data_IF_687531858956
#
_entry.id   IF_687531858956
#
_cell.length_a   1.000
_cell.length_b   1.000
_cell.length_c   1.000
_cell.angle_alpha   90.00
_cell.angle_beta   90.00
_cell.angle_gamma   90.00
#
_symmetry.space_group_name_H-M   'P 1'
#
loop_
_entity.id
_entity.type
_entity.pdbx_description
1 polymer ?
#
# COMPACT_ATOMS: atom_id res chain seq x y z
N UNK A 1 -85.74 -26.58 24.69
CA UNK A 1 -84.70 -26.92 23.73
C UNK A 1 -83.81 -26.31 23.69
N UNK A 2 -82.43 -26.15 24.64
CA UNK A 2 -81.36 -25.84 23.87
C UNK A 2 -80.35 -26.42 23.65
N UNK A 3 -79.86 -26.08 22.52
CA UNK A 3 -79.33 -27.26 21.47
C UNK A 3 -77.44 -26.50 22.11
N UNK A 4 -76.66 -27.17 22.85
CA UNK A 4 -75.43 -26.46 23.00
C UNK A 4 -74.76 -27.22 22.07
N UNK A 5 -73.95 -26.33 21.34
CA UNK A 5 -73.00 -26.87 20.26
C UNK A 5 -71.61 -27.08 20.69
N UNK A 6 -71.02 -28.29 20.43
CA UNK A 6 -69.93 -28.45 20.98
C UNK A 6 -68.92 -27.95 20.35
N UNK A 7 -67.87 -26.84 20.72
CA UNK A 7 -67.01 -26.30 20.58
C UNK A 7 -65.45 -27.13 20.19
N UNK A 8 -65.17 -27.66 18.93
CA UNK A 8 -63.82 -28.91 19.08
C UNK A 8 -62.72 -27.88 18.98
N UNK A 9 -62.38 -28.00 20.13
CA UNK A 9 -60.95 -27.52 20.68
C UNK A 9 -59.60 -28.07 19.70
N UNK A 10 -59.47 -27.88 18.49
CA UNK A 10 -58.53 -28.71 18.38
C UNK A 10 -57.50 -27.69 18.74
N UNK A 11 -56.42 -28.97 20.01
CA UNK A 11 -55.38 -28.17 20.30
C UNK A 11 -54.08 -28.43 19.06
N UNK A 12 -53.42 -27.41 18.64
CA UNK A 12 -52.48 -27.80 17.62
C UNK A 12 -51.28 -29.09 17.81
N UNK A 13 -51.30 -29.51 16.89
CA UNK A 13 -50.62 -30.86 16.40
C UNK A 13 -49.32 -30.32 16.67
N UNK A 14 -48.77 -31.03 17.83
CA UNK A 14 -47.44 -30.78 18.12
C UNK A 14 -46.28 -30.88 16.93
N UNK A 15 -46.70 -32.13 16.14
CA UNK A 15 -46.15 -32.68 15.16
C UNK A 15 -45.84 -31.07 14.58
N UNK A 16 -47.00 -30.26 14.13
CA UNK A 16 -46.94 -29.12 12.96
C UNK A 16 -46.06 -28.14 13.75
N UNK A 17 -46.12 -28.28 14.77
CA UNK A 17 -44.77 -26.81 15.57
C UNK A 17 -43.52 -27.42 15.36
N UNK A 18 -43.11 -29.15 15.77
CA UNK A 18 -42.02 -29.68 15.58
C UNK A 18 -41.21 -29.34 13.96
N UNK A 19 -42.70 -29.61 13.57
CA UNK A 19 -42.00 -29.33 11.97
C UNK A 19 -42.03 -27.50 11.39
N UNK A 20 -42.80 -27.30 11.68
CA UNK A 20 -42.39 -25.53 11.63
C UNK A 20 -40.95 -25.01 12.44
N UNK A 21 -40.61 -25.70 13.53
CA UNK A 21 -39.10 -25.32 14.19
C UNK A 21 -38.06 -25.82 13.44
N UNK A 22 -38.21 -27.08 12.89
CA UNK A 22 -37.04 -27.79 12.35
C UNK A 22 -37.15 -26.93 10.57
N UNK A 23 -38.01 -26.68 10.37
CA UNK A 23 -37.90 -25.73 8.84
C UNK A 23 -37.53 -24.41 9.06
N UNK A 24 -38.00 -24.17 10.43
CA UNK A 24 -37.05 -22.67 10.40
C UNK A 24 -35.84 -22.55 10.78
N UNK A 25 -34.99 -23.61 11.53
CA UNK A 25 -34.12 -24.07 11.91
C UNK A 25 -33.16 -24.09 10.75
N UNK A 26 -33.47 -24.67 9.44
CA UNK A 26 -33.27 -24.67 8.01
C UNK A 26 -32.79 -23.59 7.48
N UNK A 27 -33.80 -22.83 7.65
CA UNK A 27 -34.12 -21.55 7.12
C UNK A 27 -32.52 -20.64 7.29
N UNK A 28 -32.90 -20.44 9.05
CA UNK A 28 -31.97 -19.51 9.23
C UNK A 28 -30.44 -19.94 9.28
N UNK A 29 -30.23 -21.58 9.26
CA UNK A 29 -29.15 -21.83 8.98
C UNK A 29 -28.50 -21.94 7.20
N UNK A 30 -29.80 -21.83 6.92
CA UNK A 30 -29.52 -21.28 5.19
C UNK A 30 -28.63 -19.72 5.00
N UNK A 31 -29.71 -18.62 6.17
CA UNK A 31 -29.60 -17.40 5.90
C UNK A 31 -28.27 -16.95 6.60
N UNK A 32 -27.15 -18.28 7.72
CA UNK A 32 -26.14 -18.01 8.31
C UNK A 32 -24.75 -18.41 7.13
N UNK A 33 -25.89 -19.91 6.36
CA UNK A 33 -24.47 -20.41 5.35
C UNK A 33 -24.23 -18.83 4.19
N UNK A 34 -25.16 -18.02 3.73
CA UNK A 34 -25.01 -17.56 2.64
C UNK A 34 -24.46 -15.95 3.20
N UNK A 35 -24.78 -15.76 4.40
CA UNK A 35 -23.90 -14.52 4.84
C UNK A 35 -22.54 -14.34 5.23
N UNK A 36 -22.46 -15.57 5.70
CA UNK A 36 -20.91 -16.75 5.81
C UNK A 36 -20.25 -16.62 3.86
N UNK A 37 -20.56 -16.59 3.16
CA UNK A 37 -20.57 -16.73 1.71
C UNK A 37 -20.18 -15.60 1.39
N UNK A 38 -21.09 -14.88 1.41
CA UNK A 38 -21.28 -13.35 1.18
C UNK A 38 -19.96 -12.54 1.81
N UNK A 39 -19.53 -12.63 3.47
CA UNK A 39 -18.40 -11.97 3.92
C UNK A 39 -17.58 -12.45 3.36
N UNK A 40 -16.94 -13.85 2.96
CA UNK A 40 -15.92 -14.87 2.70
C UNK A 40 -15.26 -13.82 1.38
N UNK A 41 -16.59 -13.73 0.51
CA UNK A 41 -16.11 -13.16 -1.35
C UNK A 41 -16.04 -11.78 -0.79
N UNK A 42 -16.64 -11.02 0.25
CA UNK A 42 -16.28 -9.71 0.42
C UNK A 42 -14.52 -9.42 0.77
N UNK A 43 -14.21 -10.07 1.77
CA UNK A 43 -12.90 -10.16 2.16
C UNK A 43 -11.61 -10.75 1.06
N UNK A 44 -12.10 -11.51 0.00
CA UNK A 44 -11.07 -12.25 -0.63
C UNK A 44 -11.51 -11.19 -2.06
N UNK A 45 -12.20 -10.16 -2.11
CA UNK A 45 -12.52 -9.05 -3.50
C UNK A 45 -11.41 -7.82 -2.58
N UNK A 46 -11.56 -7.65 -1.22
CA UNK A 46 -11.44 -6.67 -0.78
C UNK A 46 -9.37 -6.89 -0.80
N UNK A 47 -9.16 -7.77 -0.21
CA UNK A 47 -8.17 -8.82 0.02
C UNK A 47 -7.07 -8.57 -1.80
N UNK A 48 -7.79 -9.05 -2.80
CA UNK A 48 -7.51 -9.12 -4.05
C UNK A 48 -7.23 -7.28 -4.54
N UNK A 49 -8.07 -6.73 -4.52
CA UNK A 49 -8.03 -5.00 -4.88
C UNK A 49 -6.92 -4.16 -4.07
N UNK A 50 -6.67 -4.88 -2.95
CA UNK A 50 -5.89 -4.29 -1.75
C UNK A 50 -4.37 -4.20 -2.13
N UNK A 51 -3.81 -5.85 -2.37
CA UNK A 51 -2.62 -6.48 -2.65
C UNK A 51 -2.14 -6.36 -4.31
N UNK A 52 -3.37 -6.47 -5.06
CA UNK A 52 -2.66 -6.81 -6.29
C UNK A 52 -2.26 -5.45 -7.55
N UNK A 53 -1.33 -5.56 -7.30
CA UNK A 53 -0.87 -3.74 -8.30
C UNK A 53 -1.62 -3.98 -9.90
N UNK A 54 -1.39 -5.37 -10.15
CA UNK A 54 -2.20 -5.21 -11.71
C UNK A 54 -3.70 -4.72 -11.42
N UNK A 55 -4.39 -5.56 -10.29
CA UNK A 55 -5.94 -4.47 -10.29
C UNK A 55 -5.57 -3.22 -10.44
N UNK A 56 -4.91 -1.84 -9.61
CA UNK A 56 -4.58 -1.24 -9.86
C UNK A 56 -4.75 -0.44 -11.09
N UNK A 57 -4.05 -0.80 -12.20
CA UNK A 57 -4.16 -1.32 -13.86
C UNK A 57 -5.09 -0.91 -14.27
N UNK A 58 -6.89 -1.79 -14.11
CA UNK A 58 -7.42 -1.51 -14.58
C UNK A 58 -8.30 -0.49 -14.66
N UNK A 59 -8.78 0.36 -13.76
CA UNK A 59 -9.41 1.23 -13.73
C UNK A 59 -8.68 2.79 -13.42
N UNK A 60 -8.05 3.13 -13.05
CA UNK A 60 -7.53 4.30 -12.62
C UNK A 60 -6.20 4.59 -13.44
N UNK A 61 -5.93 4.65 -15.10
CA UNK A 61 -4.82 5.03 -16.05
C UNK A 61 -3.71 5.20 -15.08
N UNK A 62 -3.21 3.35 -14.40
CA UNK A 62 -2.16 3.59 -13.57
C UNK A 62 -0.93 2.84 -14.23
N UNK A 63 -1.52 2.00 -15.22
CA UNK A 63 -0.41 1.19 -16.56
C UNK A 63 1.03 1.75 -16.18
N UNK A 64 1.36 2.90 -16.55
CA UNK A 64 2.75 3.70 -15.92
C UNK A 64 3.53 2.91 -14.50
N UNK A 65 2.15 3.42 -13.45
CA UNK A 65 2.67 3.31 -11.96
C UNK A 65 3.28 1.86 -11.93
N UNK A 66 1.73 1.10 -12.21
CA UNK A 66 1.98 -0.11 -12.01
C UNK A 66 2.80 -1.12 -12.76
N UNK A 67 3.52 -0.54 -14.22
CA UNK A 67 4.68 -1.12 -14.73
C UNK A 67 6.04 -0.66 -13.91
N UNK A 68 6.26 0.37 -13.60
CA UNK A 68 6.98 0.87 -12.67
C UNK A 68 7.03 0.11 -11.37
N UNK A 69 6.09 -0.03 -11.14
CA UNK A 69 6.44 -0.45 -9.30
C UNK A 69 6.55 -2.21 -9.87
N UNK A 70 6.31 -2.89 -10.43
CA UNK A 70 6.54 -4.24 -11.11
C UNK A 70 8.09 -4.10 -11.87
N UNK A 71 8.60 -3.74 -12.44
CA UNK A 71 9.22 -3.69 -13.67
C UNK A 71 10.82 -2.81 -13.48
N UNK A 72 10.52 -1.32 -13.10
CA UNK A 72 11.50 -0.38 -12.74
C UNK A 72 12.44 -0.86 -11.95
N UNK A 73 13.81 0.43 -11.85
CA UNK A 73 14.58 0.38 -10.83
C UNK A 73 14.25 1.93 -10.23
N UNK A 74 13.00 2.20 -10.43
CA UNK A 74 12.42 3.45 -9.33
C UNK A 74 12.41 2.59 -7.40
N UNK A 75 12.20 3.51 -6.82
CA UNK A 75 11.82 3.15 -5.54
C UNK A 75 10.39 2.54 -5.24
N UNK A 76 9.85 2.81 -6.28
CA UNK A 76 8.07 1.84 -5.88
C UNK A 76 8.63 0.57 -5.93
N UNK A 77 9.50 0.05 -7.13
CA UNK A 77 10.11 -1.20 -7.45
C UNK A 77 10.94 -2.01 -6.14
N UNK A 78 11.40 -1.13 -5.60
CA UNK A 78 12.36 -1.55 -4.32
C UNK A 78 11.33 -2.09 -3.49
N UNK A 79 9.95 -1.16 -2.95
CA UNK A 79 9.33 -1.48 -2.21
C UNK A 79 8.41 -2.70 -2.60
N UNK A 80 8.74 -2.99 -3.74
CA UNK A 80 7.26 -4.07 -4.48
C UNK A 80 8.51 -5.26 -4.00
N UNK A 81 9.36 -5.00 -4.17
CA UNK A 81 10.58 -6.65 -3.54
C UNK A 81 10.35 -6.54 -2.12
N UNK A 82 9.90 -5.77 -1.36
CA UNK A 82 9.96 -5.82 -0.11
C UNK A 82 8.69 -5.55 0.73
N UNK A 83 7.57 -6.09 0.00
CA UNK A 83 6.42 -6.59 0.08
C UNK A 83 5.63 -5.70 0.01
N UNK A 84 5.64 -4.11 0.01
CA UNK A 84 5.13 -2.75 0.33
C UNK A 84 3.81 -2.94 -0.51
N UNK A 85 2.72 -2.79 -0.44
CA UNK A 85 1.91 -2.64 -1.20
C UNK A 85 1.39 -1.40 -1.88
N UNK A 86 0.43 -1.10 -3.03
CA UNK A 86 0.00 -0.04 -3.26
C UNK A 86 -0.69 0.87 -2.36
N UNK A 87 -1.54 0.47 -1.67
CA UNK A 87 -2.16 0.85 -0.92
C UNK A 87 -1.69 1.43 0.83
N UNK A 88 -0.19 0.50 0.86
CA UNK A 88 0.09 0.92 1.85
C UNK A 88 1.14 2.36 2.05
N UNK A 89 1.18 2.57 0.92
CA UNK A 89 1.66 4.76 0.53
C UNK A 89 0.09 4.92 0.13
N UNK A 90 -0.63 4.46 -0.82
CA UNK A 90 -2.07 5.42 -0.86
C UNK A 90 -2.71 5.09 -0.10
N UNK A 91 -3.01 5.55 1.02
CA UNK A 91 -3.92 5.45 2.50
C UNK A 91 -4.75 6.27 2.48
N UNK A 92 -4.97 7.72 1.73
CA UNK A 92 -5.94 8.39 1.81
C UNK A 92 -7.00 8.59 0.96
N UNK A 93 -7.39 7.40 0.01
CA UNK A 93 -8.48 7.01 -0.81
C UNK A 93 -9.23 6.38 -0.53
N UNK A 94 -10.50 7.93 -0.44
CA UNK A 94 -11.88 7.50 0.79
C UNK A 94 -12.40 6.77 -0.24
N UNK A 95 -13.63 6.02 -0.22
CA UNK A 95 -14.58 5.53 -0.94
C UNK A 95 -15.45 6.42 -1.72
N UNK A 96 -15.83 7.59 -1.64
CA UNK A 96 -15.69 8.72 -2.54
C UNK A 96 -14.90 8.82 -3.53
N UNK A 97 -13.71 8.93 -3.21
CA UNK A 97 -13.12 9.00 -4.70
C UNK A 97 -12.57 7.61 -5.78
N UNK A 98 -12.59 6.73 -4.77
CA UNK A 98 -12.97 4.97 -5.42
C UNK A 98 -13.97 5.13 -6.58
N UNK A 99 -15.35 5.79 -6.20
CA UNK A 99 -16.41 5.86 -6.76
C UNK A 99 -16.47 6.89 -8.14
N UNK A 100 -16.23 7.59 -7.67
CA UNK A 100 -15.57 8.79 -9.14
C UNK A 100 -14.90 8.58 -9.55
N UNK A 101 -14.09 7.74 -9.53
CA UNK A 101 -13.05 7.50 -10.22
C UNK A 101 -13.04 6.29 -10.96
N UNK A 102 -13.66 5.44 -10.63
CA UNK A 102 -14.91 4.31 -11.20
C UNK A 102 -15.01 4.90 -12.43
N UNK A 103 -16.35 5.86 -12.05
CA UNK A 103 -17.37 6.77 -12.88
C UNK A 103 -16.13 7.64 -14.48
N UNK A 104 -15.69 8.35 -13.79
CA UNK A 104 -14.17 9.37 -14.60
C UNK A 104 -13.59 8.02 -15.92
N UNK A 105 -13.34 6.54 -15.62
CA UNK A 105 -12.90 5.71 -16.06
C UNK A 105 -13.67 5.13 -17.16
N UNK A 106 -14.97 4.84 -16.51
CA UNK A 106 -15.78 4.51 -17.91
C UNK A 106 -16.46 5.67 -18.43
N UNK A 107 -16.67 6.88 -17.83
CA UNK A 107 -17.42 7.56 -19.08
C UNK A 107 -16.04 8.07 -19.97
N UNK A 108 -14.63 7.61 -19.64
CA UNK A 108 -13.39 8.17 -20.51
C UNK A 108 -13.45 9.72 -20.20
N UNK A 109 -13.58 10.08 -18.86
CA UNK A 109 -13.90 11.85 -18.73
C UNK A 109 -12.75 11.91 -17.66
N UNK A 110 -11.50 10.76 -17.40
CA UNK A 110 -10.25 10.81 -16.50
C UNK A 110 -9.20 12.44 -16.80
N UNK A 111 -9.19 13.33 -15.43
CA UNK A 111 -8.68 14.05 -16.16
C UNK A 111 -6.77 13.48 -16.13
N UNK A 112 -6.19 14.14 -17.09
CA UNK A 112 -4.93 13.50 -17.18
C UNK A 112 -4.79 14.45 -15.53
N UNK A 113 -3.73 13.95 -14.62
CA UNK A 113 -3.59 14.38 -13.79
C UNK A 113 -2.10 15.12 -13.49
N UNK A 114 -1.63 15.98 -14.13
CA UNK A 114 -0.70 16.48 -14.94
C UNK A 114 0.73 16.61 -13.78
N UNK A 115 0.79 16.65 -12.13
CA UNK A 115 0.79 16.96 -10.84
C UNK A 115 1.07 15.29 -10.83
N UNK A 116 2.39 15.11 -9.71
CA UNK A 116 3.48 14.51 -9.34
C UNK A 116 2.60 14.38 -7.79
N UNK A 117 2.00 13.80 -7.24
CA UNK A 117 1.31 14.40 -5.62
C UNK A 117 2.73 14.40 -4.82
N UNK A 118 2.28 15.07 -4.09
CA UNK A 118 3.41 15.53 -3.13
C UNK A 118 2.85 14.90 -1.78
N UNK A 119 3.79 14.07 -1.10
CA UNK A 119 3.61 12.81 0.07
C UNK A 119 4.58 13.84 1.16
N UNK A 120 3.40 13.62 2.12
CA UNK A 120 4.82 14.19 3.36
C UNK A 120 5.62 13.04 4.15
N UNK A 121 6.39 12.90 4.50
CA UNK A 121 7.63 12.88 5.35
C UNK A 121 6.79 11.26 6.23
N UNK A 122 5.86 11.96 6.74
CA UNK A 122 5.16 11.10 7.73
C UNK A 122 4.50 9.70 7.35
N UNK A 123 4.65 9.80 5.59
CA UNK A 123 3.75 8.69 5.45
C UNK A 123 5.02 7.65 5.39
N UNK A 124 6.55 7.74 4.88
CA UNK A 124 7.34 7.11 4.59
C UNK A 124 8.09 6.66 6.07
N UNK A 125 7.95 7.38 7.33
CA UNK A 125 8.69 7.53 8.98
C UNK A 125 7.03 6.61 9.34
N UNK A 126 6.42 5.83 8.65
CA UNK A 126 5.98 5.39 9.07
C UNK A 126 6.09 3.38 9.64
N UNK A 127 7.60 3.58 8.33
CA UNK A 127 8.13 2.24 8.03
C UNK A 127 9.72 2.73 8.94
N UNK A 128 10.37 3.76 7.59
CA UNK A 128 11.57 4.02 7.97
C UNK A 128 11.85 4.93 9.93
N UNK A 129 11.38 4.84 11.20
CA UNK A 129 11.77 4.70 11.90
C UNK A 129 11.62 6.71 12.27
N UNK A 130 12.68 7.70 11.90
CA UNK A 130 13.17 8.35 12.18
C UNK A 130 13.83 9.05 11.00
N UNK A 131 13.96 10.34 10.89
CA UNK A 131 15.51 10.90 9.88
C UNK A 131 16.63 10.59 10.60
N UNK A 132 16.43 11.54 12.00
CA UNK A 132 17.62 10.88 12.70
C UNK A 132 18.39 8.86 12.55
N UNK A 133 17.30 8.40 12.18
CA UNK A 133 17.71 6.82 12.45
C UNK A 133 18.43 6.67 10.97
N UNK A 134 17.91 7.22 9.82
CA UNK A 134 18.15 7.07 8.47
C UNK A 134 19.57 7.97 8.52
N UNK A 135 19.69 8.65 9.16
CA UNK A 135 20.75 9.08 9.23
C UNK A 135 21.98 8.66 9.74
N UNK A 136 21.44 8.14 10.98
CA UNK A 136 22.54 6.65 11.46
C UNK A 136 22.72 6.03 10.29
N UNK A 137 21.90 5.39 9.61
CA UNK A 137 22.69 4.06 8.95
C UNK A 137 22.85 4.21 7.99
N UNK A 138 22.94 6.07 7.32
CA UNK A 138 24.31 6.19 6.42
C UNK A 138 25.30 7.21 6.46
N UNK A 139 25.47 7.17 7.99
CA UNK A 139 27.09 7.82 8.21
C UNK A 139 27.88 7.18 7.65
N UNK A 140 28.19 6.35 6.94
CA UNK A 140 29.65 5.74 5.72
C UNK A 140 29.58 6.72 4.54
N UNK A 141 28.23 7.61 4.33
CA UNK A 141 28.46 8.79 3.52
C UNK A 141 28.96 9.60 3.87
N UNK A 142 29.76 10.03 2.49
CA UNK A 142 31.00 11.24 2.76
C UNK A 142 30.22 12.58 3.23
N UNK A 143 28.90 12.99 2.72
CA UNK A 143 28.12 13.55 2.80
C UNK A 143 26.79 13.06 2.96
N UNK A 144 26.45 12.90 4.24
CA UNK A 144 25.27 12.26 4.53
C UNK A 144 23.84 13.36 4.42
N UNK A 145 23.04 13.12 2.99
CA UNK A 145 21.95 13.79 2.84
C UNK A 145 21.05 14.19 4.19
N UNK A 146 20.82 12.80 4.90
CA UNK A 146 19.91 12.77 5.98
C UNK A 146 20.24 13.78 7.26
N UNK A 147 21.59 13.63 7.36
CA UNK A 147 22.16 14.58 8.62
C UNK A 147 22.73 16.12 8.01
N UNK A 148 21.29 16.33 6.77
CA UNK A 148 21.24 17.67 6.38
C UNK A 148 21.40 18.68 7.09
N UNK A 149 21.92 19.90 7.01
CA UNK A 149 22.00 21.21 7.40
C UNK A 149 20.97 22.18 7.30
N UNK A 150 20.06 21.60 6.28
CA UNK A 150 18.78 22.36 5.23
C UNK A 150 17.60 21.62 5.98
N UNK A 151 17.29 22.51 7.16
CA UNK A 151 15.98 21.98 7.83
C UNK A 151 14.50 21.49 7.12
N UNK A 152 14.25 21.81 5.87
CA UNK A 152 13.55 21.52 5.38
C UNK A 152 13.41 20.59 3.96
N UNK A 153 14.53 19.71 3.99
CA UNK A 153 14.26 18.64 2.89
C UNK A 153 13.20 17.56 3.72
N UNK A 154 12.24 17.23 2.49
CA UNK A 154 11.61 16.17 2.45
C UNK A 154 12.00 15.11 1.59
N UNK A 155 11.89 13.85 1.76
CA UNK A 155 12.13 12.31 1.57
C UNK A 155 12.09 12.29 0.09
N UNK A 156 10.66 12.90 -0.29
CA UNK A 156 10.23 13.11 -1.67
C UNK A 156 11.01 14.11 -2.41
N UNK A 157 11.93 14.88 -1.90
CA UNK A 157 12.41 15.70 -3.07
C UNK A 157 13.74 15.01 -3.67
N UNK A 158 14.33 13.98 -3.00
CA UNK A 158 14.87 13.14 -3.40
C UNK A 158 14.85 11.54 -3.97
N UNK A 159 13.69 11.00 -3.45
CA UNK A 159 13.57 9.47 -3.08
C UNK A 159 12.33 9.96 -3.83
N UNK A 160 11.94 9.10 -5.59
CA UNK A 160 11.01 9.43 -6.19
C UNK A 160 10.33 8.23 -6.30
N UNK A 161 8.89 7.43 -5.93
CA UNK A 161 8.76 6.27 -6.36
C UNK A 161 8.45 5.98 -7.30
N UNK A 162 8.01 6.82 -8.30
CA UNK A 162 7.42 6.24 -10.17
C UNK A 162 8.50 6.93 -10.79
N UNK A 163 9.64 7.23 -10.97
CA UNK A 163 10.38 8.12 -11.66
C UNK A 163 12.27 8.14 -11.13
N UNK A 164 13.07 8.22 -11.99
CA UNK A 164 14.62 8.22 -11.85
C UNK A 164 14.52 8.83 -10.42
N UNK A 165 15.82 8.74 -9.99
CA UNK A 165 16.09 9.34 -8.48
C UNK A 165 16.85 10.42 -9.12
N UNK A 166 17.13 11.34 -8.39
CA UNK A 166 17.72 12.92 -8.63
C UNK A 166 18.70 13.28 -7.47
N UNK A 167 19.89 13.81 -8.16
CA UNK A 167 21.05 14.32 -7.17
C UNK A 167 20.42 15.75 -6.97
N UNK A 168 19.67 16.06 -6.02
CA UNK A 168 19.06 17.58 -5.67
C UNK A 168 20.39 18.13 -4.98
N UNK A 169 21.56 17.46 -4.52
CA UNK A 169 22.76 18.17 -3.90
C UNK A 169 23.16 19.09 -5.01
N UNK A 170 23.46 17.98 -6.58
CA UNK A 170 24.00 18.27 -7.33
C UNK A 170 23.71 19.95 -7.91
N UNK A 171 22.48 20.16 -7.48
CA UNK A 171 22.18 21.04 -8.62
C UNK A 171 22.57 22.43 -8.34
N UNK A 172 23.40 22.80 -6.69
CA UNK A 172 24.23 23.74 -5.96
C UNK A 172 25.56 23.15 -5.69
N UNK A 173 26.07 22.66 -5.63
CA UNK A 173 26.92 21.72 -4.53
C UNK A 173 27.70 21.00 -5.80
N UNK A 174 29.15 20.34 -5.41
CA UNK A 174 29.83 18.89 -5.66
C UNK A 174 28.97 17.47 -4.95
N UNK A 175 28.77 16.77 -5.44
CA UNK A 175 28.00 15.94 -4.39
C UNK A 175 28.81 14.70 -3.94
N UNK A 176 30.40 14.95 -4.03
CA UNK A 176 31.49 14.52 -3.64
C UNK A 176 31.50 12.36 -4.40
N UNK A 177 31.08 12.79 -5.64
CA UNK A 177 30.90 11.58 -6.53
C UNK A 177 30.40 10.34 -6.11
N UNK A 178 29.31 10.77 -4.72
CA UNK A 178 28.53 9.34 -4.15
C UNK A 178 27.24 9.43 -5.24
N UNK A 179 26.87 7.99 -5.40
CA UNK A 179 25.98 7.58 -6.60
C UNK A 179 24.54 7.46 -5.84
N UNK A 180 23.90 7.50 -6.57
CA UNK A 180 22.51 7.26 -6.40
C UNK A 180 21.87 5.60 -6.59
N UNK A 181 20.94 5.37 -5.66
CA UNK A 181 20.35 3.90 -5.67
C UNK A 181 19.92 3.61 -7.03
N UNK A 182 20.21 3.23 -7.63
CA UNK A 182 19.55 2.40 -8.82
C UNK A 182 20.72 2.22 -10.12
N UNK A 183 21.98 2.96 -9.58
CA UNK A 183 23.40 3.05 -10.28
C UNK A 183 24.18 2.14 -10.15
N UNK A 184 24.59 1.54 -11.12
CA UNK A 184 25.89 0.53 -11.16
C UNK A 184 26.52 0.41 -10.06
N UNK A 185 26.92 -0.59 -9.38
CA UNK A 185 28.04 -0.62 -7.91
C UNK A 185 29.01 -0.40 -8.57
N UNK A 186 29.61 1.10 -8.63
CA UNK A 186 31.73 0.31 -8.64
C UNK A 186 31.95 0.45 -7.34
N UNK A 187 32.88 -0.53 -6.93
CA UNK A 187 33.43 -0.38 -5.73
C UNK A 187 34.10 0.22 -4.93
N UNK A 188 33.94 0.68 -4.36
CA UNK A 188 34.20 2.42 -3.66
C UNK A 188 34.61 3.27 -4.33
N UNK A 189 34.09 3.52 -5.27
CA UNK A 189 34.75 4.98 -6.34
C UNK A 189 35.23 5.78 -5.30
N UNK A 190 37.02 5.77 -5.69
CA UNK A 190 37.48 6.63 -5.34
C UNK A 190 37.40 8.20 -4.97
N UNK A 191 37.05 8.33 -3.26
CA UNK A 191 36.62 9.74 -3.07
C UNK A 191 37.65 10.48 -2.81
N UNK A 192 37.53 11.35 -3.41
CA UNK A 192 39.03 12.08 -3.30
C UNK A 192 39.21 12.81 -2.56
N UNK A 193 38.12 13.32 -1.75
CA UNK A 193 37.65 14.08 -0.32
C UNK A 193 37.43 13.40 0.98
N UNK A 194 37.22 12.13 0.73
CA UNK A 194 37.06 11.44 2.03
C UNK A 194 38.39 11.72 2.76
N UNK A 195 38.65 11.83 3.79
CA UNK A 195 39.72 11.64 4.98
C UNK A 195 40.60 10.27 4.61
N UNK A 196 41.78 10.57 4.11
CA UNK A 196 42.67 9.06 3.54
C UNK A 196 42.57 8.31 5.09
N UNK A 197 42.65 9.36 6.31
CA UNK A 197 42.85 8.87 7.88
C UNK A 197 41.13 8.13 8.66
N UNK A 198 40.19 8.81 7.85
CA UNK A 198 39.01 8.45 8.22
C UNK A 198 39.07 6.49 8.38
N UNK A 199 39.08 5.94 9.76
CA UNK A 199 38.79 4.89 9.97
C UNK A 199 37.33 4.14 9.97
N UNK A 200 37.04 4.19 8.74
CA UNK A 200 35.17 3.66 8.49
C UNK A 200 35.63 1.93 9.14
N UNK A 201 34.91 1.46 10.41
CA UNK A 201 34.94 0.34 10.59
C UNK A 201 34.11 -0.55 9.16
N UNK A 202 34.98 -1.73 9.10
CA UNK A 202 34.20 -2.72 7.82
C UNK A 202 33.12 -2.80 8.11
N UNK A 203 31.91 -3.07 7.72
CA UNK A 203 30.41 -2.95 7.96
C UNK A 203 30.55 -4.48 6.96
N UNK A 204 30.82 -5.71 7.43
CA UNK A 204 30.49 -6.82 6.84
C UNK A 204 29.72 -7.09 5.60
N UNK A 205 29.92 -7.42 4.56
CA UNK A 205 29.04 -7.78 3.32
C UNK A 205 27.86 -8.26 4.05
N UNK A 206 26.83 -8.03 4.14
CA UNK A 206 25.16 -7.96 3.91
C UNK A 206 25.76 -9.44 3.40
N UNK A 207 25.12 -10.91 3.75
CA UNK A 207 25.64 -12.40 3.18
C UNK A 207 23.87 -12.42 2.88
N UNK A 208 23.76 -12.86 1.38
CA UNK A 208 22.49 -12.82 0.31
C UNK A 208 21.83 -13.83 1.24
#
# INVERSE_FOLDING_TARGET
>A
MTKRGTQTDTKPNLFRRIFSKIRWSFVLLFLLLIGSLATTAFFVVDDYTHENAEFCGNCHNMEYHVNSYLDSNHLDHAHAEANVKCQDCHTDYTTSEKLVSVRQYVSGDYPRIPFKRKVGDEMCLNCHVSLEHQAERTDFLGKNPHQSHWPDLRCGSCHLSHEEQVDYCSRCHENGGQRLVGEPFDPRSYNPWADPDAIFPDVDPIEE
#
